data_IF_346040294937
#
_entry.id   IF_346040294937
#
_cell.length_a   1.000
_cell.length_b   1.000
_cell.length_c   1.000
_cell.angle_alpha   90.00
_cell.angle_beta   90.00
_cell.angle_gamma   90.00
#
_symmetry.space_group_name_H-M   'P 1'
#
loop_
_entity.id
_entity.type
_entity.pdbx_description
1 polymer ?
#
# COMPACT_ATOMS: atom_id res chain seq x y z
N UNK A 1 -0.69 -19.48 -16.72
CA UNK A 1 -0.17 -19.71 -15.13
C UNK A 1 -0.68 -21.10 -14.75
N UNK A 2 0.37 -21.64 -13.75
CA UNK A 2 -0.45 -22.93 -13.53
C UNK A 2 -1.70 -23.35 -13.10
N UNK A 3 -1.83 -24.11 -13.51
CA UNK A 3 -4.07 -24.12 -13.06
C UNK A 3 -3.84 -24.25 -11.54
N UNK A 4 -2.81 -24.76 -10.68
CA UNK A 4 -2.87 -24.95 -9.03
C UNK A 4 -3.16 -23.49 -8.82
N UNK A 5 -1.79 -22.37 -9.34
CA UNK A 5 -1.59 -21.58 -8.43
C UNK A 5 -2.81 -20.49 -8.88
N UNK A 6 -3.46 -20.74 -9.62
CA UNK A 6 -4.52 -19.79 -10.62
C UNK A 6 -5.56 -19.90 -9.48
N UNK A 7 -6.15 -21.83 -9.32
CA UNK A 7 -7.07 -22.08 -8.11
C UNK A 7 -6.29 -21.10 -6.70
N UNK A 8 -5.19 -21.16 -6.14
CA UNK A 8 -5.36 -20.74 -4.82
C UNK A 8 -5.18 -19.24 -4.89
N UNK A 9 -5.33 -18.63 -6.02
CA UNK A 9 -5.64 -17.08 -5.58
C UNK A 9 -6.88 -16.62 -5.82
N UNK A 10 -7.18 -17.32 -6.63
CA UNK A 10 -9.02 -17.42 -7.05
C UNK A 10 -9.95 -17.69 -5.65
N UNK A 11 -8.87 -18.80 -4.89
CA UNK A 11 -10.09 -19.21 -3.68
C UNK A 11 -9.45 -18.32 -2.23
N UNK A 12 -8.36 -17.52 -2.53
CA UNK A 12 -7.55 -16.37 -1.84
C UNK A 12 -8.58 -15.28 -1.97
N UNK A 13 -8.61 -15.04 -3.18
CA UNK A 13 -9.70 -13.65 -3.83
C UNK A 13 -11.14 -14.01 -3.27
N UNK A 14 -11.85 -15.25 -3.13
CA UNK A 14 -13.08 -15.64 -2.96
C UNK A 14 -13.35 -15.69 -1.14
N UNK A 15 -12.39 -16.09 -0.29
CA UNK A 15 -12.46 -16.07 1.59
C UNK A 15 -12.05 -14.52 1.35
N UNK A 16 -10.90 -13.88 0.38
CA UNK A 16 -10.87 -12.26 1.37
C UNK A 16 -12.19 -11.70 0.72
N UNK A 17 -12.73 -12.13 -0.39
CA UNK A 17 -14.10 -11.19 -0.62
C UNK A 17 -14.94 -11.69 0.87
N UNK A 18 -15.59 -13.04 0.67
CA UNK A 18 -16.33 -13.53 2.17
C UNK A 18 -15.86 -12.38 3.38
N UNK A 19 -14.82 -12.51 3.51
CA UNK A 19 -13.46 -11.70 4.53
C UNK A 19 -14.36 -10.18 4.31
N UNK A 20 -14.71 -9.59 3.68
CA UNK A 20 -14.78 -8.22 3.80
C UNK A 20 -16.31 -8.27 3.81
N UNK A 21 -17.07 -9.30 3.18
CA UNK A 21 -18.44 -9.20 3.71
C UNK A 21 -18.55 -9.40 5.03
N UNK A 22 -18.27 -10.03 5.44
CA UNK A 22 -18.45 -10.17 6.87
C UNK A 22 -17.78 -8.80 7.78
N UNK A 23 -17.24 -7.89 7.36
CA UNK A 23 -16.56 -6.58 7.94
C UNK A 23 -17.64 -5.44 7.46
N UNK A 24 -18.05 -4.38 8.57
CA UNK A 24 -19.09 -3.47 8.85
C UNK A 24 -18.11 -2.12 8.46
N UNK A 25 -18.01 -1.67 7.27
CA UNK A 25 -17.03 -0.82 7.14
C UNK A 25 -17.80 0.39 7.62
N UNK A 26 -17.42 0.94 8.21
CA UNK A 26 -17.83 2.64 9.16
C UNK A 26 -16.81 3.86 8.69
N UNK A 27 -17.43 4.70 7.96
CA UNK A 27 -16.39 5.93 7.64
C UNK A 27 -15.81 6.86 9.08
N UNK A 28 -14.86 7.42 8.90
CA UNK A 28 -14.14 7.92 10.21
C UNK A 28 -12.90 8.73 9.53
N UNK A 29 -12.85 9.79 10.31
CA UNK A 29 -11.82 10.78 9.88
C UNK A 29 -11.68 11.19 8.82
N UNK A 30 -10.53 11.05 7.88
CA UNK A 30 -10.22 11.25 6.65
C UNK A 30 -11.32 10.67 5.37
N UNK A 31 -11.99 9.42 5.91
CA UNK A 31 -13.07 8.93 4.88
C UNK A 31 -13.96 9.75 4.80
N UNK A 32 -14.79 9.89 5.71
CA UNK A 32 -15.59 11.11 5.16
C UNK A 32 -15.24 12.40 4.24
N UNK A 33 -14.05 13.10 4.37
CA UNK A 33 -13.78 13.80 2.95
C UNK A 33 -13.66 12.92 1.98
N UNK A 34 -13.25 11.94 1.50
CA UNK A 34 -12.54 11.28 0.97
C UNK A 34 -13.96 11.02 0.18
N UNK A 35 -15.28 10.15 0.52
CA UNK A 35 -16.46 9.66 0.28
C UNK A 35 -17.13 11.43 0.01
N UNK A 36 -17.51 12.43 0.42
CA UNK A 36 -18.02 13.68 0.45
C UNK A 36 -17.18 14.06 -1.05
N UNK A 37 -15.50 14.35 -1.26
CA UNK A 37 -15.21 14.51 -2.77
C UNK A 37 -16.01 13.76 -3.79
N UNK A 38 -15.85 12.33 -3.79
CA UNK A 38 -16.69 11.41 -4.72
C UNK A 38 -17.94 11.51 -4.53
N UNK A 39 -19.18 12.56 -3.79
CA UNK A 39 -20.22 12.52 -4.09
C UNK A 39 -20.30 13.69 -4.74
N UNK A 40 -19.80 14.55 -4.57
CA UNK A 40 -19.16 16.01 -5.20
C UNK A 40 -19.21 15.78 -6.40
N UNK A 41 -17.88 14.97 -6.75
CA UNK A 41 -17.56 14.67 -8.31
C UNK A 41 -18.53 14.11 -9.17
N UNK A 42 -19.47 13.24 -8.35
CA UNK A 42 -20.27 12.21 -9.22
C UNK A 42 -21.44 13.09 -9.74
N UNK A 43 -21.91 14.01 -9.05
CA UNK A 43 -22.78 15.43 -9.46
C UNK A 43 -22.41 16.63 -9.86
N UNK A 44 -20.86 16.09 -10.65
CA UNK A 44 -20.41 17.21 -11.63
C UNK A 44 -19.54 18.21 -11.10
N UNK A 45 -19.08 18.18 -10.01
CA UNK A 45 -18.34 19.67 -9.13
C UNK A 45 -17.34 19.29 -8.21
N UNK A 46 -16.43 19.73 -9.06
CA UNK A 46 -15.11 19.20 -8.59
C UNK A 46 -14.58 20.68 -7.39
N UNK A 47 -14.53 20.11 -6.21
CA UNK A 47 -14.91 20.65 -4.77
C UNK A 47 -13.49 20.65 -3.96
N UNK A 48 -12.37 20.88 -3.81
CA UNK A 48 -11.29 20.78 -3.54
C UNK A 48 -11.64 22.03 -2.33
N UNK A 49 -12.43 22.78 -2.09
CA UNK A 49 -12.22 23.65 -0.99
C UNK A 49 -12.77 23.13 0.58
N UNK A 50 -13.73 21.98 -0.21
CA UNK A 50 -15.01 21.49 1.00
C UNK A 50 -14.24 20.01 1.72
N UNK A 51 -13.18 19.64 0.66
CA UNK A 51 -12.55 18.50 0.68
C UNK A 51 -10.86 18.40 -0.05
N UNK A 52 -10.51 18.66 1.10
CA UNK A 52 -8.83 18.65 0.94
C UNK A 52 -8.41 17.84 1.08
N UNK A 53 -7.25 17.74 0.34
CA UNK A 53 -5.41 17.12 0.39
C UNK A 53 -5.82 16.41 -0.95
N UNK A 54 -5.71 14.74 -0.87
CA UNK A 54 -5.15 14.23 -2.46
C UNK A 54 -6.45 13.30 -2.27
N UNK A 55 -7.00 13.34 -3.38
CA UNK A 55 -8.50 12.14 -3.75
C UNK A 55 -8.20 11.70 -4.78
N UNK A 56 -7.13 11.04 -5.21
CA UNK A 56 -7.40 10.13 -6.12
C UNK A 56 -8.03 8.72 -5.89
N UNK A 57 -8.15 8.21 -4.91
CA UNK A 57 -8.96 7.00 -4.46
C UNK A 57 -10.89 7.88 -4.53
N UNK A 58 -10.94 9.12 -4.87
CA UNK A 58 -12.22 9.70 -4.75
C UNK A 58 -13.10 9.67 -5.89
N UNK A 59 -11.97 10.44 -6.73
CA UNK A 59 -11.46 10.28 -8.42
C UNK A 59 -12.03 8.18 -8.74
N UNK A 60 -11.59 7.68 -8.34
CA UNK A 60 -12.11 6.11 -8.81
C UNK A 60 -12.91 5.37 -8.07
N UNK A 61 -13.89 6.40 -6.80
CA UNK A 61 -14.24 5.86 -6.33
C UNK A 61 -16.23 6.29 -7.29
N UNK A 62 -15.90 7.21 -7.92
CA UNK A 62 -16.86 7.86 -9.01
C UNK A 62 -18.12 6.81 -9.67
N UNK A 63 -17.51 5.74 -10.45
CA UNK A 63 -18.25 4.69 -10.86
C UNK A 63 -18.46 4.11 -9.55
N UNK A 64 -18.31 3.57 -8.68
CA UNK A 64 -18.69 2.83 -7.81
C UNK A 64 -20.31 3.49 -7.09
N UNK A 65 -19.72 4.90 -6.92
CA UNK A 65 -21.21 5.46 -6.43
C UNK A 65 -22.50 5.84 -7.69
N UNK A 66 -22.43 5.95 -8.66
CA UNK A 66 -22.74 5.57 -9.60
C UNK A 66 -23.54 4.54 -9.81
N UNK A 67 -23.01 3.36 -9.63
CA UNK A 67 -23.22 2.04 -9.64
C UNK A 67 -24.61 1.61 -8.55
N UNK A 68 -23.68 2.07 -7.41
CA UNK A 68 -24.44 1.56 -5.94
C UNK A 68 -25.33 2.34 -5.39
N UNK A 69 -25.40 3.97 -5.50
CA UNK A 69 -25.42 4.57 -4.79
C UNK A 69 -25.15 5.03 -3.24
N UNK A 70 -23.96 4.15 -3.10
CA UNK A 70 -23.54 4.11 -1.67
C UNK A 70 -22.92 4.63 -0.71
N UNK A 71 -23.29 5.57 0.30
CA UNK A 71 -22.07 6.46 1.14
C UNK A 71 -20.89 5.88 1.32
N UNK A 72 -20.72 4.53 1.04
CA UNK A 72 -19.47 3.74 1.66
C UNK A 72 -18.80 3.57 0.25
N UNK A 73 -18.61 4.19 -0.93
CA UNK A 73 -18.40 3.88 -2.35
C UNK A 73 -16.34 3.91 -2.61
N UNK A 74 -15.91 4.45 -1.83
CA UNK A 74 -14.70 4.43 -1.12
C UNK A 74 -14.51 3.21 -0.68
N UNK A 75 -14.79 3.02 0.51
CA UNK A 75 -14.54 1.43 0.77
C UNK A 75 -14.59 0.31 0.22
N UNK A 76 -15.95 0.31 -0.77
CA UNK A 76 -15.90 -1.14 -1.56
C UNK A 76 -15.40 -0.40 -3.11
N UNK A 77 -14.64 0.38 -3.55
CA UNK A 77 -13.54 0.57 -4.49
C UNK A 77 -11.97 0.03 -3.98
N UNK A 78 -11.83 0.52 -2.44
CA UNK A 78 -10.63 0.05 -1.77
C UNK A 78 -10.61 -0.98 -1.56
N UNK A 79 -12.27 -1.63 -1.35
CA UNK A 79 -11.76 -3.57 -1.40
C UNK A 79 -11.52 -4.37 -2.60
N UNK A 80 -11.90 -4.24 -3.57
CA UNK A 80 -12.03 -3.72 -4.94
C UNK A 80 -10.61 -4.06 -5.55
N UNK A 81 -9.88 -2.92 -4.69
CA UNK A 81 -8.37 -2.60 -5.27
C UNK A 81 -7.36 -3.04 -4.53
N UNK A 82 -7.76 -4.25 -3.36
CA UNK A 82 -7.22 -5.06 -2.55
C UNK A 82 -7.07 -6.32 -2.62
N UNK A 83 -8.54 -6.97 -3.61
CA UNK A 83 -8.68 -8.44 -4.30
C UNK A 83 -7.89 -8.27 -5.54
N UNK A 84 -7.83 -6.91 -6.13
CA UNK A 84 -6.86 -7.31 -7.35
C UNK A 84 -5.09 -6.79 -6.92
N UNK A 85 -4.89 -6.26 -5.49
CA UNK A 85 -3.38 -6.71 -5.11
C UNK A 85 -3.16 -8.23 -5.15
N UNK A 86 -4.19 -9.01 -4.62
CA UNK A 86 -3.74 -10.68 -4.60
C UNK A 86 -3.09 -11.14 -5.54
N UNK A 87 -3.65 -11.18 -6.81
CA UNK A 87 -2.76 -11.97 -7.83
C UNK A 87 -1.64 -10.97 -8.36
N UNK A 88 -1.71 -9.68 -8.16
CA UNK A 88 -0.86 -8.48 -8.59
C UNK A 88 0.46 -9.06 -7.39
N UNK A 89 0.45 -9.20 -6.06
CA UNK A 89 1.69 -9.41 -5.49
C UNK A 89 2.22 -10.92 -5.40
N UNK A 90 1.94 -11.78 -6.17
CA UNK A 90 1.34 -13.63 -6.49
C UNK A 90 3.16 -12.85 -7.94
N UNK A 91 2.32 -11.76 -8.89
CA UNK A 91 2.88 -11.74 -10.22
C UNK A 91 4.26 -11.05 -10.01
N UNK A 92 4.14 -10.28 -9.28
CA UNK A 92 5.58 -9.12 -8.72
C UNK A 92 6.54 -10.42 -8.09
N UNK A 93 6.26 -10.60 -6.91
CA UNK A 93 7.04 -12.07 -6.29
C UNK A 93 7.99 -12.91 -7.40
N UNK A 94 6.82 -13.11 -7.89
CA UNK A 94 7.22 -14.21 -9.11
C UNK A 94 8.15 -14.07 -10.23
N UNK A 95 7.82 -12.93 -10.59
CA UNK A 95 8.54 -11.86 -11.40
C UNK A 95 10.16 -11.64 -11.42
N UNK A 96 10.13 -10.76 -10.11
CA UNK A 96 11.25 -10.22 -9.43
C UNK A 96 12.12 -11.92 -9.44
N UNK A 97 11.70 -12.85 -8.79
CA UNK A 97 12.78 -13.93 -8.57
C UNK A 97 12.44 -15.23 -9.57
N UNK A 98 12.07 -15.03 -10.31
CA UNK A 98 11.59 -16.54 -11.33
C UNK A 98 11.08 -17.49 -11.28
N UNK A 99 10.63 -17.18 -9.71
CA UNK A 99 9.94 -18.52 -9.02
C UNK A 99 8.67 -18.55 -8.55
N UNK A 100 7.74 -19.64 -9.08
CA UNK A 100 6.44 -19.64 -8.40
C UNK A 100 6.29 -19.86 -6.96
N UNK A 101 7.24 -20.26 -6.28
CA UNK A 101 7.43 -20.31 -4.88
C UNK A 101 7.59 -19.30 -4.29
N UNK A 102 8.16 -18.14 -4.40
CA UNK A 102 8.22 -16.90 -4.43
C UNK A 102 6.99 -16.20 -4.74
N UNK A 103 5.99 -16.06 -5.75
CA UNK A 103 5.29 -15.82 -5.94
C UNK A 103 3.90 -16.50 -4.55
N UNK A 104 4.17 -17.64 -4.33
CA UNK A 104 3.60 -17.97 -2.27
C UNK A 104 3.97 -16.92 -1.70
N UNK A 105 5.20 -17.21 -1.73
CA UNK A 105 5.43 -16.31 -0.25
C UNK A 105 5.30 -14.90 -0.12
N UNK A 106 5.22 -13.87 -1.53
CA UNK A 106 4.50 -12.75 -1.67
C UNK A 106 3.34 -12.66 -1.38
N UNK A 107 2.48 -13.84 -1.58
CA UNK A 107 0.93 -13.88 -1.24
C UNK A 107 1.18 -13.66 0.44
N UNK A 108 1.83 -15.06 0.82
CA UNK A 108 2.09 -15.36 2.19
C UNK A 108 2.38 -13.45 3.33
N UNK A 109 2.94 -13.10 2.40
CA UNK A 109 3.32 -11.47 3.12
C UNK A 109 2.08 -10.62 3.22
N UNK A 110 1.75 -10.54 2.09
CA UNK A 110 0.46 -9.43 1.38
C UNK A 110 -0.56 -10.00 2.41
N UNK A 111 -0.95 -11.07 2.75
CA UNK A 111 -2.23 -11.92 3.45
C UNK A 111 -1.58 -11.65 5.21
N UNK A 112 -0.15 -11.58 5.48
CA UNK A 112 0.05 -11.02 6.73
C UNK A 112 0.09 -9.41 7.10
N UNK A 113 -0.15 -8.62 5.96
CA UNK A 113 -0.06 -7.20 6.40
C UNK A 113 -1.42 -7.18 6.26
N UNK A 114 -2.43 -6.98 7.79
CA UNK A 114 -3.62 -6.04 7.92
C UNK A 114 -3.85 -5.29 8.60
N UNK A 115 -2.91 -4.23 7.70
CA UNK A 115 -2.66 -2.56 8.13
C UNK A 115 -4.11 -2.36 6.58
N UNK A 116 -3.42 -2.20 6.01
CA UNK A 116 -4.35 -2.14 4.86
C UNK A 116 -5.65 -2.28 4.62
N UNK A 117 -5.68 -3.81 5.18
CA UNK A 117 -7.38 -4.27 5.13
C UNK A 117 -8.15 -3.67 5.97
N UNK A 118 -7.25 -3.44 7.26
CA UNK A 118 -8.59 -3.01 8.16
C UNK A 118 -8.42 -1.14 8.14
N UNK A 119 -7.68 -0.60 7.66
CA UNK A 119 -7.92 0.72 7.31
C UNK A 119 -9.15 1.19 6.49
N UNK A 120 -8.93 0.42 5.25
CA UNK A 120 -10.02 0.56 4.21
C UNK A 120 -11.06 0.71 4.77
N UNK A 121 -11.86 0.01 5.93
CA UNK A 121 -12.97 -0.01 6.48
C UNK A 121 -13.29 1.36 7.02
N UNK A 122 -12.63 2.15 7.20
CA UNK A 122 -12.36 3.41 7.44
C UNK A 122 -12.78 4.45 6.40
N UNK A 123 -12.81 4.11 5.03
CA UNK A 123 -12.56 4.81 3.89
C UNK A 123 -11.28 5.27 3.45
N UNK A 124 -10.08 4.67 4.37
CA UNK A 124 -8.62 5.47 4.08
C UNK A 124 -8.10 4.81 3.03
N UNK A 125 -7.01 5.14 2.50
CA UNK A 125 -6.32 5.22 1.29
C UNK A 125 -5.42 4.06 0.52
N UNK A 126 -5.31 3.56 2.30
CA UNK A 126 -4.25 2.54 1.80
C UNK A 126 -4.05 1.19 1.49
N UNK A 127 -5.32 0.52 1.51
CA UNK A 127 -5.58 -0.32 0.34
C UNK A 127 -5.31 -0.13 -1.25
N UNK A 128 -5.73 1.45 -1.51
CA UNK A 128 -5.88 1.57 -2.77
C UNK A 128 -3.96 1.99 -2.73
N UNK A 129 -3.36 2.75 -2.09
CA UNK A 129 -1.87 3.39 -2.56
C UNK A 129 -1.31 1.68 -2.33
N UNK A 130 -1.42 0.56 -1.83
CA UNK A 130 -0.74 -0.64 -1.79
C UNK A 130 -0.62 -0.93 -3.19
N UNK A 131 -2.63 -1.23 -3.89
CA UNK A 131 -2.57 -1.55 -5.46
C UNK A 131 -1.78 -0.73 -6.20
N UNK A 132 -1.42 0.34 -6.18
CA UNK A 132 -0.44 1.31 -7.38
C UNK A 132 0.54 1.16 -6.79
N UNK A 133 1.51 0.79 -5.77
CA UNK A 133 2.42 0.40 -5.10
C UNK A 133 3.13 -1.37 -6.26
N UNK A 134 2.18 -1.91 -5.71
CA UNK A 134 2.41 -3.57 -6.61
C UNK A 134 2.06 -3.60 -8.40
N UNK A 135 1.43 -2.47 -8.75
CA UNK A 135 0.91 -2.10 -9.97
C UNK A 135 2.42 -1.29 -10.81
N UNK A 136 2.90 -0.02 -10.00
CA UNK A 136 4.13 0.68 -10.60
C UNK A 136 5.51 -0.80 -10.78
N UNK A 137 5.78 -1.34 -9.77
CA UNK A 137 6.56 -2.39 -9.44
C UNK A 137 6.44 -3.34 -10.47
N UNK A 138 5.21 -3.85 -10.64
CA UNK A 138 4.84 -4.91 -11.60
C UNK A 138 5.07 -4.31 -13.17
N UNK A 139 4.29 -3.46 -13.33
CA UNK A 139 4.78 -2.83 -14.88
C UNK A 139 6.00 -2.30 -14.96
N UNK A 140 7.52 -1.54 -13.76
CA UNK A 140 8.84 -1.78 -13.86
C UNK A 140 9.46 -3.13 -14.76
N UNK A 141 9.38 -3.95 -13.71
CA UNK A 141 9.52 -5.38 -13.60
C UNK A 141 9.91 -5.86 -15.63
N UNK A 142 7.91 -5.46 -16.22
CA UNK A 142 7.99 -5.84 -17.41
C UNK A 142 8.24 -4.39 -18.53
N UNK A 143 8.71 -3.31 -18.05
CA UNK A 143 8.79 -2.09 -18.92
C UNK A 143 8.14 -1.54 -19.28
N UNK A 144 7.11 -1.47 -18.99
CA UNK A 144 5.54 -1.25 -19.75
C UNK A 144 5.68 0.31 -19.92
N UNK A 145 5.12 0.30 -21.06
CA UNK A 145 5.25 2.41 -21.27
C UNK A 145 4.17 3.10 -20.61
N UNK A 146 2.97 2.48 -19.63
CA UNK A 146 2.04 3.41 -19.41
C UNK A 146 2.58 3.53 -17.63
N UNK A 147 3.14 2.47 -17.03
CA UNK A 147 4.10 2.69 -15.67
C UNK A 147 4.01 4.35 -15.11
N UNK A 148 4.58 5.26 -16.27
CA UNK A 148 4.55 6.87 -15.32
C UNK A 148 3.01 7.60 -15.14
N UNK A 149 2.04 7.13 -15.90
CA UNK A 149 0.69 7.40 -16.07
C UNK A 149 -0.02 7.20 -14.51
N UNK A 150 0.30 5.44 -14.24
CA UNK A 150 -0.02 4.61 -13.18
C UNK A 150 0.66 5.42 -11.78
N UNK A 151 1.83 5.45 -12.10
CA UNK A 151 2.93 6.06 -10.72
C UNK A 151 2.31 7.79 -10.63
N UNK A 152 1.85 8.65 -11.44
CA UNK A 152 1.37 9.74 -11.37
C UNK A 152 -0.06 10.22 -10.72
N UNK A 153 -0.69 9.37 -11.08
CA UNK A 153 -1.97 8.87 -10.27
C UNK A 153 -1.92 8.27 -9.25
N UNK A 154 -1.11 6.98 -8.90
CA UNK A 154 -0.78 7.19 -7.45
C UNK A 154 -0.05 8.23 -6.58
N UNK A 155 0.13 9.15 -7.37
CA UNK A 155 0.69 10.20 -6.23
C UNK A 155 -0.60 11.04 -6.31
N UNK A 156 -1.78 10.97 -7.05
CA UNK A 156 -2.85 11.92 -7.02
C UNK A 156 -3.25 11.08 -5.39
N UNK A 157 -3.78 9.46 -5.84
CA UNK A 157 -3.95 8.76 -4.39
C UNK A 157 -3.31 9.50 -3.13
N UNK A 158 -1.87 9.17 -2.83
CA UNK A 158 -1.21 9.26 -2.31
C UNK A 158 0.62 9.56 -2.76
N UNK A 159 1.28 11.32 -2.02
CA UNK A 159 2.27 11.67 -2.36
C UNK A 159 3.26 10.53 -2.86
N UNK A 160 3.30 9.04 -1.77
CA UNK A 160 4.40 8.27 -1.23
C UNK A 160 4.18 7.37 -2.07
N UNK A 161 3.20 7.27 -3.46
CA UNK A 161 3.97 6.41 -4.37
C UNK A 161 5.04 7.13 -5.45
N UNK A 162 5.46 8.27 -5.30
CA UNK A 162 6.35 9.27 -5.96
C UNK A 162 7.75 9.00 -5.82
N UNK A 163 7.90 8.29 -4.36
CA UNK A 163 8.98 7.74 -4.06
C UNK A 163 9.55 6.51 -4.82
N UNK A 164 8.49 5.74 -5.67
CA UNK A 164 9.11 4.40 -6.85
C UNK A 164 9.14 5.23 -8.15
N UNK A 165 9.49 6.44 -8.60
CA UNK A 165 10.18 6.92 -9.71
C UNK A 165 11.59 5.88 -10.00
N UNK A 166 12.70 5.65 -9.03
CA UNK A 166 13.92 4.59 -9.29
C UNK A 166 13.76 3.71 -9.73
N UNK A 167 12.23 3.33 -9.69
CA UNK A 167 11.90 1.81 -10.21
C UNK A 167 11.68 1.71 -11.89
N UNK A 168 11.90 2.70 -12.60
CA UNK A 168 11.39 3.27 -14.03
C UNK A 168 12.30 4.21 -14.71
N UNK A 169 12.81 4.76 -13.90
CA UNK A 169 14.03 5.94 -14.45
C UNK A 169 14.31 5.30 -15.48
N UNK A 170 15.48 4.17 -15.27
CA UNK A 170 16.37 3.54 -16.64
C UNK A 170 15.07 4.03 -17.83
N UNK A 171 13.90 3.44 -17.75
CA UNK A 171 13.08 3.32 -19.19
C UNK A 171 12.38 4.82 -19.45
N UNK A 172 12.34 5.50 -18.82
CA UNK A 172 12.02 6.78 -18.70
C UNK A 172 13.43 7.79 -20.06
N UNK A 173 14.75 7.13 -19.70
CA UNK A 173 15.79 7.40 -20.76
C UNK A 173 15.65 7.03 -21.99
N UNK A 174 15.36 5.73 -22.02
CA UNK A 174 15.39 4.84 -23.51
C UNK A 174 14.39 4.86 -24.23
N UNK A 175 13.48 5.13 -23.62
CA UNK A 175 12.23 4.56 -24.71
C UNK A 175 11.09 6.36 -24.40
N UNK A 176 10.86 6.39 -25.87
CA UNK A 176 10.10 7.23 -26.71
C UNK A 176 8.59 7.25 -25.94
N UNK A 177 7.89 6.33 -25.90
CA UNK A 177 6.97 6.02 -25.60
C UNK A 177 6.54 6.25 -23.88
N UNK A 178 7.23 5.71 -22.85
CA UNK A 178 7.76 5.77 -21.87
C UNK A 178 7.72 7.29 -21.33
N UNK A 179 8.23 8.10 -22.07
CA UNK A 179 8.63 9.40 -21.91
C UNK A 179 7.39 10.12 -21.92
N UNK A 180 6.68 10.06 -23.31
CA UNK A 180 5.80 10.60 -23.61
C UNK A 180 4.08 9.95 -22.32
N UNK A 181 4.45 9.41 -21.63
CA UNK A 181 3.17 8.62 -20.52
C UNK A 181 3.68 9.35 -19.68
N UNK A 182 5.05 9.95 -19.47
CA UNK A 182 5.24 10.50 -18.20
C UNK A 182 5.37 12.31 -17.85
N UNK A 183 5.43 12.68 -19.25
CA UNK A 183 4.71 13.78 -19.81
C UNK A 183 2.88 13.90 -19.23
N UNK A 184 2.44 12.97 -19.76
CA UNK A 184 0.98 12.86 -19.96
C UNK A 184 0.77 12.94 -18.18
N UNK A 185 1.65 11.81 -17.82
CA UNK A 185 1.46 11.91 -16.48
C UNK A 185 1.53 13.08 -15.35
N UNK A 186 2.76 13.95 -15.87
CA UNK A 186 3.00 15.07 -15.35
C UNK A 186 1.46 16.15 -15.63
N UNK A 187 1.30 16.19 -16.56
CA UNK A 187 0.02 17.26 -17.41
C UNK A 187 -1.14 16.75 -16.10
N UNK A 188 -1.17 15.51 -16.31
CA UNK A 188 -2.36 15.01 -14.70
C UNK A 188 -2.30 15.67 -13.47
N UNK A 189 -0.78 15.28 -13.41
CA UNK A 189 -0.89 15.69 -11.89
C UNK A 189 -0.76 17.37 -11.70
N UNK A 190 -0.07 17.76 -12.46
CA UNK A 190 -0.35 19.27 -12.13
C UNK A 190 -1.90 19.95 -13.08
N UNK A 191 -3.14 19.36 -13.83
CA UNK A 191 -3.75 20.06 -13.46
C UNK A 191 -4.46 19.99 -12.43
N UNK A 192 -4.38 18.33 -11.75
CA UNK A 192 -5.02 18.04 -10.39
C UNK A 192 -4.13 19.22 -9.38
N UNK A 193 -3.10 19.52 -9.42
CA UNK A 193 -2.64 20.50 -8.28
C UNK A 193 -2.79 21.93 -8.36
N UNK A 194 -3.37 22.31 -10.20
CA UNK A 194 -3.73 23.37 -10.51
C UNK A 194 -5.13 23.72 -9.75
N UNK A 195 -5.70 22.74 -10.15
CA UNK A 195 -7.60 22.88 -9.83
C UNK A 195 -7.30 22.89 -8.14
N UNK A 196 -6.46 22.31 -7.06
CA UNK A 196 -6.39 22.13 -5.87
C UNK A 196 -6.31 23.79 -5.72
N UNK A 197 -4.99 24.25 -6.49
CA UNK A 197 -4.25 25.37 -5.47
C UNK A 197 -5.43 26.68 -6.16
N UNK A 198 -6.15 26.24 -7.41
CA UNK A 198 -7.16 27.28 -7.66
C UNK A 198 -7.81 27.43 -6.75
N UNK A 199 -8.77 26.70 -6.07
CA UNK A 199 -10.05 26.58 -5.09
C UNK A 199 -9.68 27.03 -3.46
N UNK A 200 -8.56 26.52 -3.34
CA UNK A 200 -7.93 26.41 -1.92
C UNK A 200 -7.11 27.60 -1.68
N UNK A 201 -6.32 28.08 -2.35
CA UNK A 201 -5.26 29.51 -2.50
C UNK A 201 -3.80 28.90 -2.25
N UNK A 202 -3.39 27.92 -2.12
CA UNK A 202 -2.30 26.97 -1.31
C UNK A 202 -2.60 25.49 -1.71
N UNK A 203 -0.81 24.99 -1.96
CA UNK A 203 -1.35 23.57 -1.74
C UNK A 203 -1.12 22.45 -0.19
N UNK A 204 -1.64 21.84 -0.74
CA UNK A 204 -2.31 20.78 0.38
C UNK A 204 -1.79 18.94 0.84
N UNK A 205 -0.90 18.73 1.90
CA UNK A 205 -0.51 17.74 1.99
C UNK A 205 -1.91 16.27 2.53
N UNK A 206 -2.49 16.78 3.59
CA UNK A 206 -2.82 15.95 4.34
C UNK A 206 -4.54 16.16 4.41
N UNK A 207 -5.33 15.32 4.19
CA UNK A 207 -6.82 15.37 5.18
C UNK A 207 -7.19 15.70 6.57
N UNK A 208 -6.34 15.35 6.89
CA UNK A 208 -6.59 15.31 8.22
C UNK A 208 -5.99 16.65 9.38
N UNK A 209 -7.05 17.89 9.18
CA UNK A 209 -6.21 19.09 10.34
C UNK A 209 -5.78 18.97 11.14
N UNK A 210 -6.35 18.02 11.84
CA UNK A 210 -5.85 17.64 13.65
C UNK A 210 -4.74 17.07 13.78
N UNK A 211 -3.76 17.04 12.78
CA UNK A 211 -2.30 16.30 12.36
C UNK A 211 -1.41 17.25 12.97
N UNK A 212 -2.05 18.35 12.20
CA UNK A 212 -1.03 19.64 12.51
C UNK A 212 -0.59 20.26 13.64
N UNK A 213 0.28 20.69 14.01
CA UNK A 213 0.77 21.75 15.05
C UNK A 213 0.20 22.87 15.58
N UNK A 214 -1.32 23.23 15.77
CA UNK A 214 -1.95 24.33 15.72
C UNK A 214 -2.98 24.09 15.79
N UNK A 215 -4.24 25.63 16.34
CA UNK A 215 -5.32 25.56 16.27
C UNK A 215 -5.67 26.82 14.25
N UNK A 216 -5.69 25.18 13.15
CA UNK A 216 -6.17 25.48 12.31
C UNK A 216 -7.44 25.60 12.31
N UNK A 217 -8.35 26.25 11.40
CA UNK A 217 -9.95 26.82 11.11
C UNK A 217 -9.73 25.36 10.02
N UNK A 218 -10.90 24.46 10.20
CA UNK A 218 -11.25 23.33 9.68
C UNK A 218 -11.58 23.59 8.35
N UNK A 219 -12.09 25.01 7.97
CA UNK A 219 -12.03 25.38 6.43
C UNK A 219 -11.31 26.07 5.93
N UNK A 220 -9.81 25.79 6.29
CA UNK A 220 -8.59 26.58 5.83
C UNK A 220 -7.32 25.33 6.01
N UNK A 221 -7.06 24.83 5.62
CA UNK A 221 -6.10 23.75 5.79
C UNK A 221 -4.93 23.95 5.74
N UNK A 222 -3.80 23.62 6.28
CA UNK A 222 -2.52 24.60 6.43
C UNK A 222 -1.33 24.02 5.51
N UNK A 223 -1.26 25.26 5.17
CA UNK A 223 -0.24 25.09 3.64
C UNK A 223 0.57 23.96 3.84
N UNK A 224 1.02 23.33 2.51
CA UNK A 224 1.82 22.24 2.45
C UNK A 224 3.48 22.58 3.09
N UNK A 225 4.25 23.40 3.43
CA UNK A 225 4.91 23.89 4.07
C UNK A 225 4.94 23.72 5.43
N UNK A 226 3.87 23.53 6.48
CA UNK A 226 3.36 23.36 7.55
C UNK A 226 3.64 21.81 7.98
N UNK A 227 3.91 20.96 6.53
CA UNK A 227 3.74 19.47 6.85
C UNK A 227 4.93 19.05 6.81
N UNK A 228 6.24 20.13 6.31
CA UNK A 228 7.61 20.04 6.73
C UNK A 228 8.44 20.65 7.71
N UNK A 229 8.89 20.04 8.51
CA UNK A 229 9.92 20.35 9.66
C UNK A 229 10.79 19.62 9.72
N UNK A 230 12.27 20.30 9.40
CA UNK A 230 13.61 19.92 9.33
C UNK A 230 13.70 19.41 11.08
N UNK A 231 13.99 17.95 11.15
CA UNK A 231 13.98 17.94 12.68
C UNK A 231 14.57 15.93 12.78
N UNK A 232 15.16 16.19 14.31
CA UNK A 232 15.83 14.80 14.41
C UNK A 232 14.31 13.55 14.99
N UNK A 233 12.88 14.17 14.84
CA UNK A 233 11.93 13.34 15.47
C UNK A 233 11.30 12.39 14.06
N UNK A 234 11.67 12.84 12.77
CA UNK A 234 11.44 12.63 11.85
C UNK A 234 11.99 10.76 11.89
N UNK A 235 13.29 10.49 11.51
CA UNK A 235 13.95 9.21 11.45
C UNK A 235 13.58 8.59 12.65
N UNK A 236 13.67 9.26 13.91
CA UNK A 236 13.18 8.22 14.68
C UNK A 236 11.59 8.24 15.09
N UNK A 237 10.70 8.58 14.48
CA UNK A 237 9.44 7.98 14.00
C UNK A 237 9.19 6.80 13.27
N UNK A 238 10.35 6.69 12.53
CA UNK A 238 10.58 5.87 10.96
C UNK A 238 11.08 4.23 11.88
N UNK A 239 11.70 4.92 12.40
CA UNK A 239 12.84 3.47 13.39
C UNK A 239 11.27 3.01 14.38
N UNK A 240 10.51 3.82 15.17
CA UNK A 240 9.72 3.19 15.68
C UNK A 240 8.18 2.68 15.10
N UNK A 241 7.54 3.50 14.10
CA UNK A 241 6.77 2.59 13.12
C UNK A 241 7.12 1.05 12.16
N UNK A 242 8.46 1.12 12.66
CA UNK A 242 8.97 0.10 11.69
C UNK A 242 9.50 -1.38 12.71
N UNK A 243 9.75 -0.77 14.03
CA UNK A 243 10.45 -2.12 14.92
C UNK A 243 9.18 -2.14 16.30
N UNK A 244 8.67 -1.36 16.38
CA UNK A 244 8.05 -1.09 17.72
C UNK A 244 6.25 -1.86 17.62
N UNK A 245 6.13 -2.40 18.18
CA UNK A 245 4.93 -3.64 17.81
C UNK A 245 3.50 -2.88 18.87
N UNK A 246 4.35 -1.90 19.60
CA UNK A 246 2.61 -1.55 20.15
C UNK A 246 2.41 0.38 19.25
N UNK A 247 3.35 0.34 18.09
CA UNK A 247 2.39 1.44 17.60
C UNK A 247 1.73 0.51 16.22
N UNK A 248 1.20 1.56 15.15
CA UNK A 248 0.54 0.75 14.10
C UNK A 248 1.45 0.35 13.04
N UNK A 249 2.15 -1.10 13.29
CA UNK A 249 3.29 -1.23 12.54
C UNK A 249 2.54 -1.99 11.43
N UNK A 250 2.73 -2.16 10.03
CA UNK A 250 2.02 -2.75 8.89
C UNK A 250 2.79 -3.87 8.95
N UNK A 251 4.04 -4.42 9.40
CA UNK A 251 4.10 -5.48 9.06
C UNK A 251 5.38 -5.89 9.76
N UNK A 252 5.74 -7.20 10.30
CA UNK A 252 6.05 -8.04 11.26
C UNK A 252 7.88 -7.57 11.43
N UNK A 253 8.32 -6.48 12.48
CA UNK A 253 9.88 -6.18 12.13
C UNK A 253 10.76 -7.15 11.93
N UNK A 254 10.55 -8.33 12.06
CA UNK A 254 11.38 -9.55 11.64
C UNK A 254 11.68 -9.55 10.66
N UNK A 255 10.37 -9.35 9.60
CA UNK A 255 10.44 -9.30 7.99
C UNK A 255 11.02 -8.03 7.54
N UNK A 256 10.89 -7.07 8.27
CA UNK A 256 11.81 -5.72 8.31
C UNK A 256 13.11 -6.16 8.21
N UNK A 257 13.95 -6.85 9.42
CA UNK A 257 15.20 -6.74 9.49
C UNK A 257 15.57 -7.64 8.40
N UNK A 258 15.26 -8.68 7.81
CA UNK A 258 15.66 -9.92 7.11
C UNK A 258 15.80 -9.14 5.48
N UNK A 259 14.49 -8.65 5.39
CA UNK A 259 14.40 -7.39 4.10
C UNK A 259 15.72 -6.52 3.91
N UNK A 260 15.84 -5.53 4.90
CA UNK A 260 16.95 -5.11 5.14
C UNK A 260 18.57 -5.71 4.67
N UNK A 261 18.61 -6.90 5.82
CA UNK A 261 19.92 -7.45 6.07
C UNK A 261 20.01 -7.89 4.13
N UNK A 262 19.11 -8.73 3.16
CA UNK A 262 19.19 -9.18 1.58
C UNK A 262 19.87 -8.02 1.24
N UNK A 263 18.85 -6.71 1.17
CA UNK A 263 19.37 -5.56 0.14
C UNK A 263 20.99 -5.32 1.05
N UNK A 264 20.82 -5.33 1.98
CA UNK A 264 22.16 -5.15 2.52
C UNK A 264 23.85 -6.10 1.91
N UNK A 265 23.11 -7.27 2.14
CA UNK A 265 24.53 -8.29 1.56
C UNK A 265 24.46 -9.34 0.51
N UNK A 266 23.19 -9.15 -0.26
CA UNK A 266 22.99 -9.43 -1.69
C UNK A 266 22.99 -8.83 -2.25
N UNK A 267 24.35 -8.30 -2.66
CA UNK A 267 25.21 -7.71 -3.93
C UNK A 267 24.71 -7.83 -5.12
N UNK A 268 23.99 -9.55 -5.88
CA UNK A 268 24.01 -9.96 -6.81
C UNK A 268 22.16 -10.02 -7.09
N UNK A 269 21.22 -9.13 -5.72
CA UNK A 269 19.96 -8.83 -6.14
C UNK A 269 19.74 -8.17 -7.10
N UNK A 270 19.13 -8.38 -8.78
CA UNK A 270 19.37 -7.37 -9.71
C UNK A 270 18.19 -6.49 -9.19
N UNK A 271 17.58 -5.76 -8.41
CA UNK A 271 16.62 -4.89 -8.26
C UNK A 271 16.98 -4.28 -6.60
N UNK A 272 18.22 -4.48 -5.99
CA UNK A 272 18.67 -4.11 -5.18
C UNK A 272 19.13 -2.18 -5.50
N UNK A 273 19.08 -1.90 -6.08
CA UNK A 273 20.44 -0.68 -6.15
C UNK A 273 18.61 0.31 -6.13
N UNK A 274 17.77 0.29 -7.04
CA UNK A 274 16.11 0.52 -7.27
C UNK A 274 15.73 0.78 -6.44
N UNK A 275 15.37 -0.79 -5.38
CA UNK A 275 15.07 -0.79 -4.07
C UNK A 275 15.76 0.19 -3.31
N UNK A 276 17.08 0.27 -2.95
CA UNK A 276 17.55 0.95 -1.73
C UNK A 276 16.97 2.21 -1.97
N UNK A 277 17.20 2.68 -3.50
CA UNK A 277 16.99 4.55 -4.26
C UNK A 277 15.65 4.76 -3.58
N UNK A 278 14.24 3.89 -3.93
CA UNK A 278 13.23 4.23 -3.08
C UNK A 278 13.51 4.27 -2.05
N UNK A 279 13.72 3.21 -1.28
CA UNK A 279 13.37 2.97 0.05
C UNK A 279 13.86 4.57 0.95
N UNK A 280 15.22 4.96 0.45
CA UNK A 280 16.08 6.03 1.06
C UNK A 280 15.23 7.06 0.96
N UNK A 281 14.67 7.29 -0.45
CA UNK A 281 13.68 8.75 -1.31
C UNK A 281 12.49 8.64 0.03
N UNK A 282 11.84 7.36 0.20
CA UNK A 282 11.05 7.60 0.87
C UNK A 282 11.00 8.20 2.38
N UNK A 283 12.31 6.81 3.09
CA UNK A 283 12.79 7.76 4.63
C UNK A 283 13.07 8.94 4.27
N UNK A 284 13.91 9.66 3.62
CA UNK A 284 14.12 11.05 3.51
C UNK A 284 12.86 11.66 3.75
N UNK A 285 12.06 11.51 2.71
CA UNK A 285 10.93 12.45 2.52
C UNK A 285 10.27 12.81 3.91
N UNK A 286 10.23 11.07 4.46
CA UNK A 286 9.24 11.08 5.51
C UNK A 286 10.48 11.75 7.25
N UNK A 287 11.07 12.05 6.82
CA UNK A 287 12.19 12.39 7.56
C UNK A 287 12.20 14.29 7.82
N UNK A 288 11.67 14.98 7.00
CA UNK A 288 11.10 15.93 7.13
C UNK A 288 9.83 16.18 7.28
N UNK A 289 9.14 15.22 7.49
CA UNK A 289 7.49 15.26 7.97
C UNK A 289 7.21 15.60 9.47
N UNK A 290 6.55 16.57 9.77
CA UNK A 290 5.72 17.28 11.02
C UNK A 290 4.77 16.23 11.60
N UNK A 291 4.51 15.06 11.05
CA UNK A 291 3.84 14.14 11.00
C UNK A 291 4.30 12.83 10.41
N UNK A 292 4.36 11.50 11.26
CA UNK A 292 5.05 10.42 10.94
C UNK A 292 3.70 9.05 11.15
N UNK A 293 3.09 8.73 10.51
CA UNK A 293 2.09 8.14 10.24
C UNK A 293 2.77 6.89 9.05
N UNK A 294 1.95 5.66 10.25
CA UNK A 294 2.43 4.28 9.37
C UNK A 294 2.18 4.01 8.13
N UNK A 295 0.73 4.91 7.58
CA UNK A 295 0.73 5.18 6.77
C UNK A 295 1.47 5.22 5.28
N UNK A 296 2.34 5.84 5.21
CA UNK A 296 3.22 6.62 4.35
C UNK A 296 4.56 6.28 4.41
N UNK A 297 4.96 4.97 5.44
CA UNK A 297 6.37 4.24 4.95
C UNK A 297 5.82 2.57 4.55
N UNK A 298 4.17 2.60 3.65
CA UNK A 298 3.67 1.47 2.67
C UNK A 298 4.92 1.26 1.10
N UNK A 299 5.19 1.99 1.24
CA UNK A 299 6.45 2.00 -0.01
C UNK A 299 7.35 1.57 0.12
N UNK A 300 8.19 2.00 1.45
CA UNK A 300 9.57 1.18 1.95
C UNK A 300 9.29 -0.13 2.59
N UNK A 301 8.19 -0.42 3.05
CA UNK A 301 7.99 -1.33 3.42
C UNK A 301 7.78 -2.54 2.21
N UNK A 302 6.59 -2.34 1.71
CA UNK A 302 6.33 -3.36 0.45
C UNK A 302 7.76 -3.90 -0.42
N UNK A 303 8.74 -2.68 -0.38
CA UNK A 303 10.11 -3.31 -0.77
C UNK A 303 10.81 -4.04 -0.38
N UNK A 304 11.17 -3.88 1.13
CA UNK A 304 11.50 -4.57 2.13
C UNK A 304 11.48 -5.58 1.70
N UNK A 305 9.73 -5.62 2.27
CA UNK A 305 9.19 -7.35 2.36
C UNK A 305 9.56 -8.22 1.21
N UNK A 306 9.33 -7.73 0.00
CA UNK A 306 9.76 -7.98 -1.47
C UNK A 306 11.20 -8.84 -1.03
N UNK A 307 12.00 -8.16 -1.00
CA UNK A 307 13.31 -8.02 -0.79
C UNK A 307 13.66 -9.52 0.57
N UNK A 308 12.83 -9.98 1.20
CA UNK A 308 13.05 -10.86 2.71
C UNK A 308 12.94 -12.34 1.80
N UNK A 309 12.30 -12.37 0.70
CA UNK A 309 11.59 -13.27 0.22
C UNK A 309 12.59 -14.53 -0.27
N UNK A 310 13.83 -14.13 -0.98
CA UNK A 310 14.68 -14.88 -1.25
C UNK A 310 15.35 -15.90 -0.23
N UNK A 311 15.01 -15.03 0.97
CA UNK A 311 15.82 -15.67 2.73
C UNK A 311 14.58 -16.68 2.93
N UNK A 312 13.35 -15.88 3.10
CA UNK A 312 12.50 -17.02 3.43
C UNK A 312 12.46 -18.49 2.51
N UNK A 313 12.86 -18.47 1.57
CA UNK A 313 12.79 -19.48 0.73
C UNK A 313 13.81 -20.56 1.06
N UNK A 314 15.03 -19.61 1.41
CA UNK A 314 16.08 -20.39 1.54
C UNK A 314 16.12 -21.10 3.07
N UNK A 315 15.63 -20.39 3.83
CA UNK A 315 15.04 -20.74 5.70
C UNK A 315 14.04 -20.92 5.80
N UNK A 316 13.61 -21.94 5.81
CA UNK A 316 12.18 -22.26 6.22
C UNK A 316 12.04 -22.13 7.74
N UNK A 317 13.14 -22.01 8.79
CA UNK A 317 12.78 -21.87 9.75
C UNK A 317 12.35 -20.33 9.88
N UNK A 318 12.82 -19.58 9.36
CA UNK A 318 12.26 -17.42 8.92
C UNK A 318 11.03 -17.63 8.46
N UNK A 319 10.19 -18.09 8.08
CA UNK A 319 8.81 -18.55 7.39
C UNK A 319 7.94 -18.63 8.79
N UNK A 320 8.24 -19.64 9.57
CA UNK A 320 7.81 -20.13 11.42
C UNK A 320 7.97 -18.71 12.11
N UNK A 321 9.02 -17.84 12.46
CA UNK A 321 9.27 -16.85 12.88
C UNK A 321 8.56 -15.66 12.31
N UNK A 322 8.34 -15.24 11.35
CA UNK A 322 7.49 -14.80 10.15
C UNK A 322 5.76 -14.88 10.67
N UNK A 323 5.67 -15.52 10.46
CA UNK A 323 4.53 -15.84 10.85
C UNK A 323 3.98 -15.86 12.28
N UNK A 324 4.42 -16.56 13.37
CA UNK A 324 4.60 -16.33 15.18
C UNK A 324 5.23 -14.29 15.40
N UNK A 325 5.72 -14.17 14.65
CA UNK A 325 5.77 -12.24 14.50
C UNK A 325 5.30 -11.53 14.07
N UNK A 326 4.21 -12.02 13.32
CA UNK A 326 2.86 -11.50 12.47
C UNK A 326 1.55 -11.46 13.70
N UNK A 327 1.55 -12.26 14.40
CA UNK A 327 0.60 -12.06 15.51
C UNK A 327 0.50 -10.81 16.19
N UNK A 328 1.62 -10.42 16.36
CA UNK A 328 2.27 -9.09 17.03
C UNK A 328 1.84 -7.82 16.17
N UNK A 329 1.55 -8.06 14.86
CA UNK A 329 1.14 -7.33 14.13
C UNK A 329 -0.14 -6.97 14.34
N UNK A 330 -1.47 -8.54 14.03
CA UNK A 330 -2.80 -8.54 14.28
C UNK A 330 -3.06 -7.58 15.35
N UNK A 331 -2.74 -8.66 16.60
CA UNK A 331 -3.57 -8.44 17.99
C UNK A 331 -3.14 -6.68 17.90
N UNK A 332 -2.00 -6.14 18.24
CA UNK A 332 -2.59 -4.69 18.12
C UNK A 332 -3.78 -4.05 16.96
N UNK A 333 -3.73 -4.19 15.83
CA UNK A 333 -4.36 -3.58 15.17
C UNK A 333 -5.58 -3.79 14.92
N UNK A 334 -6.12 -5.17 15.58
CA UNK A 334 -7.27 -5.75 16.10
C UNK A 334 -7.63 -4.59 17.09
N UNK A 335 -7.01 -4.60 18.22
CA UNK A 335 -7.58 -3.42 19.45
C UNK A 335 -7.56 -2.12 18.87
N UNK A 336 -6.58 -1.73 17.71
CA UNK A 336 -6.69 -0.43 17.63
C UNK A 336 -8.01 -0.29 16.34
N UNK A 337 -8.25 -0.94 15.61
CA UNK A 337 -9.23 -0.34 14.75
C UNK A 337 -9.98 -2.12 14.26
N UNK A 338 -9.54 -3.01 14.64
CA UNK A 338 -10.54 -4.41 13.90
C UNK A 338 -11.72 -4.32 14.48
N UNK A 339 -12.05 -4.43 16.05
CA UNK A 339 -12.67 -4.46 17.05
C UNK A 339 -14.07 -3.71 16.75
N UNK A 340 -13.97 -2.88 15.63
CA UNK A 340 -14.93 -1.95 15.45
C UNK A 340 -16.00 -2.45 13.99
N UNK A 341 -14.87 -3.29 13.37
CA UNK A 341 -15.65 -3.49 12.08
C UNK A 341 -15.93 -5.31 11.72
N UNK A 342 -15.06 -6.11 12.36
CA UNK A 342 -15.42 -7.52 12.11
C UNK A 342 -16.22 -7.87 13.93
N UNK A 343 -17.30 -8.82 13.93
CA UNK A 343 -17.64 -9.31 15.10
C UNK A 343 -16.30 -10.29 16.21
N UNK A 344 -15.63 -10.43 15.57
CA UNK A 344 -14.79 -11.60 16.27
C UNK A 344 -13.51 -11.37 15.67
N UNK A 345 -12.56 -11.74 16.25
CA UNK A 345 -10.81 -11.82 16.09
C UNK A 345 -10.55 -12.71 15.65
N UNK A 346 -11.20 -14.04 15.70
CA UNK A 346 -10.94 -14.79 14.90
C UNK A 346 -11.31 -14.80 13.38
N UNK A 347 -12.48 -14.49 13.17
CA UNK A 347 -12.68 -13.86 11.98
C UNK A 347 -11.89 -12.63 11.12
N UNK A 348 -11.56 -11.99 12.28
CA UNK A 348 -10.63 -10.92 11.92
C UNK A 348 -9.47 -11.47 11.35
N UNK A 349 -8.67 -12.51 12.15
CA UNK A 349 -7.72 -13.17 11.82
C UNK A 349 -7.60 -14.23 10.67
N UNK A 350 -8.78 -14.08 9.67
CA UNK A 350 -8.79 -15.00 8.46
C UNK A 350 -7.70 -14.96 7.23
N UNK A 351 -6.79 -13.88 7.08
CA UNK A 351 -5.81 -13.50 5.92
C UNK A 351 -4.64 -14.13 6.86
N UNK A 352 -4.54 -14.30 8.50
CA UNK A 352 -3.41 -14.79 8.39
C UNK A 352 -3.42 -16.53 8.75
N UNK A 353 -5.07 -17.18 9.09
CA UNK A 353 -5.03 -18.66 8.65
C UNK A 353 -4.83 -18.55 6.89
N UNK A 354 -5.25 -17.76 6.66
CA UNK A 354 -4.45 -18.26 4.84
C UNK A 354 -3.58 -18.18 4.58
N UNK A 355 -3.04 -17.63 4.97
CA UNK A 355 -1.18 -17.19 5.18
C UNK A 355 -0.67 -18.85 5.50
N UNK A 356 -1.23 -18.87 7.15
CA UNK A 356 -0.57 -20.54 7.34
C UNK A 356 -0.75 -21.45 6.45
N UNK A 357 -2.01 -21.65 5.95
CA UNK A 357 -2.58 -22.74 5.47
C UNK A 357 -1.82 -22.94 4.22
N UNK A 358 -1.52 -21.97 3.56
CA UNK A 358 -0.77 -21.42 2.13
C UNK A 358 0.22 -21.98 2.10
N UNK A 359 1.29 -21.49 3.60
CA UNK A 359 2.48 -21.96 3.70
C UNK A 359 2.65 -23.55 4.02
N UNK A 360 1.46 -24.37 4.53
CA UNK A 360 1.52 -25.74 5.29
C UNK A 360 1.35 -26.10 3.84
N UNK A 361 0.56 -26.27 2.86
CA UNK A 361 0.22 -26.26 1.25
C UNK A 361 1.36 -26.54 0.73
N UNK A 362 1.88 -25.57 0.45
CA UNK A 362 3.52 -25.28 -0.58
C UNK A 362 4.53 -26.07 0.24
N UNK A 363 4.87 -26.17 1.85
CA UNK A 363 5.71 -26.99 1.88
C UNK A 363 5.70 -28.79 2.46
N UNK A 364 3.90 -29.33 2.00
CA UNK A 364 3.86 -30.62 1.47
C UNK A 364 4.08 -30.82 0.04
N UNK A 365 4.11 -29.81 -0.89
CA UNK A 365 4.46 -30.01 -2.67
C UNK A 365 5.66 -30.03 -2.10
N UNK A 366 6.46 -29.08 -1.62
CA UNK A 366 7.92 -29.29 -1.97
C UNK A 366 8.49 -30.75 -1.17
N UNK A 367 8.30 -31.18 -0.13
CA UNK A 367 8.46 -32.75 0.43
C UNK A 367 7.77 -33.76 -0.61
N UNK A 368 7.21 -33.80 -1.75
CA UNK A 368 7.00 -35.01 -2.16
C UNK A 368 7.65 -34.41 -3.69
N UNK A 369 8.45 -33.79 -3.71
CA UNK A 369 8.67 -33.39 -5.05
C UNK A 369 10.35 -33.83 -4.63
N UNK A 370 10.99 -34.00 -3.51
CA UNK A 370 11.73 -34.44 -3.28
C UNK A 370 12.04 -35.57 -2.64
N UNK A 371 11.27 -36.39 -2.47
CA UNK A 371 11.38 -37.73 -2.35
C UNK A 371 11.43 -38.88 -3.25
N UNK A 372 11.70 -38.26 -4.11
CA UNK A 372 12.30 -39.56 -5.05
C UNK A 372 14.29 -39.57 -5.12
#
# INVERSE_FOLDING_TARGET
MNKTYTIFILTIMAVMTAYFLTGQPELTDDGFHYEGFTESLARGVVDFKSYYGFMGLSILSVPFFWLTGSHLSIAYTSMFLVLMSVPLMYLVARDIFGSKQAGAYGLIIFLLTPYPYTTLMRGFQEGALLFFILLIIYGSIWKKAWIPLIWAFGGIVKPFALVLLPLFTPELRDRKKTKLFFLLGLTMGFIYLAASYYQVGHPINNAAINSYQGSFDTGNPPPLVESFTVGVKGPLRIGANLFLAYRKIMVSPFLILVGLWVLWKDKKFKYRNVFICSIIANFLLLSFMTFSFSKYLLSATTLISLAAIPFMMKHKWAMYIFLADSVTVFLPIWNFFGINYWPNVWIYMTPFWLATILFLVQNLKSKNQNGD
#
